data_IF_099736738227
#
_entry.id   IF_099736738227
#
_cell.length_a   1.000
_cell.length_b   1.000
_cell.length_c   1.000
_cell.angle_alpha   90.00
_cell.angle_beta   90.00
_cell.angle_gamma   90.00
#
_symmetry.space_group_name_H-M   'P 1'
#
loop_
_entity.id
_entity.type
_entity.pdbx_description
1 polymer ?
#
# COMPACT_ATOMS: atom_id res chain seq x y z
N UNK A 1 -48.58 -20.26 15.69
CA UNK A 1 -49.00 -20.97 14.25
C UNK A 1 -47.15 -21.41 14.06
N UNK A 2 -47.57 -22.35 13.98
CA UNK A 2 -46.31 -22.99 12.83
C UNK A 2 -46.24 -23.29 11.44
N UNK A 3 -45.38 -22.76 10.99
CA UNK A 3 -45.14 -22.47 9.64
C UNK A 3 -44.75 -24.03 9.37
N UNK A 4 -45.59 -24.92 8.82
CA UNK A 4 -44.92 -26.38 8.24
C UNK A 4 -44.19 -25.78 7.10
N UNK A 5 -42.56 -26.66 7.57
CA UNK A 5 -41.52 -26.62 6.14
C UNK A 5 -41.95 -27.19 4.84
N UNK A 6 -42.61 -27.21 4.39
CA UNK A 6 -43.48 -27.41 3.28
C UNK A 6 -42.12 -28.57 2.23
N UNK A 7 -42.25 -30.20 2.71
CA UNK A 7 -41.59 -31.37 2.03
C UNK A 7 -40.83 -30.84 0.37
N UNK A 8 -41.24 -30.24 0.01
CA UNK A 8 -40.87 -29.78 -1.48
C UNK A 8 -39.51 -28.77 -0.71
N UNK A 9 -39.85 -27.84 -0.05
CA UNK A 9 -38.56 -26.61 -0.18
C UNK A 9 -37.35 -27.23 0.66
N UNK A 10 -37.54 -28.50 1.31
CA UNK A 10 -36.61 -29.50 2.24
C UNK A 10 -35.72 -29.97 1.08
N UNK A 11 -36.76 -30.41 0.39
CA UNK A 11 -35.86 -31.29 -1.14
C UNK A 11 -34.68 -30.41 -1.59
N UNK A 12 -35.59 -28.67 -2.20
CA UNK A 12 -35.06 -28.03 -2.83
C UNK A 12 -33.64 -27.52 -1.84
N UNK A 13 -33.62 -27.47 -0.89
CA UNK A 13 -32.51 -26.82 -0.41
C UNK A 13 -31.13 -28.11 -0.10
N UNK A 14 -31.66 -29.40 -0.11
CA UNK A 14 -30.56 -30.43 -0.19
C UNK A 14 -30.01 -30.46 -1.61
N UNK A 15 -31.20 -30.22 -2.86
CA UNK A 15 -30.68 -30.58 -3.75
C UNK A 15 -29.55 -29.05 -4.42
N UNK A 16 -29.66 -27.86 -3.95
CA UNK A 16 -28.68 -26.99 -4.05
C UNK A 16 -27.76 -26.98 -2.93
N UNK A 17 -27.18 -27.78 -2.21
CA UNK A 17 -26.31 -28.19 -1.47
C UNK A 17 -25.68 -29.27 -1.75
N UNK A 18 -26.20 -30.60 -2.28
CA UNK A 18 -25.74 -31.33 -3.36
C UNK A 18 -24.95 -30.79 -4.22
N UNK A 19 -25.47 -29.52 -5.00
CA UNK A 19 -24.93 -28.88 -6.66
C UNK A 19 -23.93 -28.61 -5.76
N UNK A 20 -23.65 -27.50 -4.78
CA UNK A 20 -22.31 -26.93 -3.97
C UNK A 20 -21.53 -27.56 -3.64
N UNK A 21 -21.55 -28.77 -3.28
CA UNK A 21 -20.16 -29.96 -2.57
C UNK A 21 -20.16 -30.51 -3.74
N UNK A 22 -21.06 -30.78 -4.62
CA UNK A 22 -20.42 -31.18 -6.44
C UNK A 22 -19.57 -30.17 -6.84
N UNK A 23 -19.50 -28.65 -6.34
CA UNK A 23 -18.78 -28.20 -7.47
C UNK A 23 -17.39 -27.88 -6.33
N UNK A 24 -17.67 -27.93 -5.10
CA UNK A 24 -16.72 -28.05 -4.39
C UNK A 24 -15.48 -29.15 -4.26
N UNK A 25 -16.19 -30.10 -4.45
CA UNK A 25 -15.51 -31.34 -4.92
C UNK A 25 -14.55 -31.45 -5.97
N UNK A 26 -15.31 -30.55 -6.91
CA UNK A 26 -14.81 -30.64 -8.98
C UNK A 26 -13.56 -29.69 -8.78
N UNK A 27 -13.77 -28.67 -8.01
CA UNK A 27 -12.32 -27.72 -7.68
C UNK A 27 -11.40 -28.41 -6.46
N UNK A 28 -11.70 -29.08 -5.92
CA UNK A 28 -10.83 -29.64 -5.05
C UNK A 28 -10.32 -30.61 -5.67
N UNK A 29 -10.82 -31.75 -6.27
CA UNK A 29 -10.20 -32.64 -7.33
C UNK A 29 -9.36 -32.06 -8.69
N UNK A 30 -10.07 -30.71 -8.69
CA UNK A 30 -8.98 -29.65 -10.24
C UNK A 30 -7.91 -29.37 -9.46
N UNK A 31 -7.76 -29.16 -8.00
CA UNK A 31 -6.30 -28.31 -7.47
C UNK A 31 -5.76 -29.60 -7.60
N UNK A 32 -6.25 -30.69 -7.67
CA UNK A 32 -4.40 -32.52 -7.55
C UNK A 32 -4.90 -32.25 -8.71
N UNK A 33 -5.26 -31.78 -10.07
CA UNK A 33 -4.93 -31.90 -11.36
C UNK A 33 -4.32 -31.09 -11.86
N UNK A 34 -2.86 -30.48 -10.87
CA UNK A 34 -1.69 -29.71 -11.64
C UNK A 34 -1.08 -30.54 -12.38
N UNK A 35 -1.44 -30.27 -13.59
CA UNK A 35 -0.94 -30.65 -14.77
C UNK A 35 0.65 -30.61 -15.40
N UNK A 36 1.76 -31.89 -14.90
CA UNK A 36 3.36 -31.41 -15.19
C UNK A 36 3.58 -31.51 -16.57
N UNK A 37 2.35 -30.96 -17.88
CA UNK A 37 2.43 -30.95 -19.19
C UNK A 37 2.81 -29.05 -19.12
N UNK A 38 2.67 -28.35 -18.10
CA UNK A 38 3.57 -27.29 -18.46
C UNK A 38 5.17 -26.86 -18.21
N UNK A 39 5.28 -27.99 -18.07
CA UNK A 39 6.76 -28.11 -17.67
C UNK A 39 7.89 -28.70 -19.14
N UNK A 40 6.74 -29.02 -20.23
CA UNK A 40 7.34 -29.59 -21.57
C UNK A 40 6.61 -29.18 -22.69
N UNK A 41 6.64 -28.21 -23.13
CA UNK A 41 6.19 -28.27 -25.55
C UNK A 41 6.28 -26.37 -24.96
N UNK A 42 7.19 -26.87 -25.77
CA UNK A 42 7.29 -25.79 -27.03
C UNK A 42 6.65 -24.33 -27.05
N UNK A 43 7.35 -23.54 -27.05
CA UNK A 43 7.64 -22.16 -27.92
C UNK A 43 8.60 -21.75 -28.67
N UNK A 44 8.56 -21.88 -29.97
CA UNK A 44 9.56 -21.12 -31.01
C UNK A 44 10.44 -20.61 -30.48
N UNK A 45 12.01 -21.19 -31.35
CA UNK A 45 12.92 -20.88 -30.90
C UNK A 45 13.91 -19.52 -30.97
N UNK A 46 12.64 -18.61 -31.51
CA UNK A 46 13.07 -17.31 -31.72
C UNK A 46 12.95 -16.37 -30.51
N UNK A 47 11.97 -16.47 -29.51
CA UNK A 47 12.01 -15.97 -28.24
C UNK A 47 12.75 -16.02 -27.24
N UNK A 48 13.80 -17.34 -27.28
CA UNK A 48 14.76 -17.81 -26.28
C UNK A 48 15.92 -17.23 -25.90
N UNK A 49 16.41 -16.48 -27.35
CA UNK A 49 17.51 -15.70 -27.42
C UNK A 49 17.48 -14.25 -27.24
N UNK A 50 16.03 -13.68 -27.21
CA UNK A 50 15.98 -12.36 -26.54
C UNK A 50 15.16 -12.21 -25.29
N UNK A 51 14.78 -13.36 -24.55
CA UNK A 51 14.53 -13.47 -23.54
C UNK A 51 16.05 -13.81 -22.78
N UNK A 52 16.66 -14.67 -23.33
CA UNK A 52 18.33 -15.37 -22.62
C UNK A 52 18.97 -14.27 -22.69
N UNK A 53 18.89 -13.36 -23.44
CA UNK A 53 19.71 -12.01 -24.00
C UNK A 53 19.20 -10.89 -22.75
N UNK A 54 17.95 -10.53 -22.26
CA UNK A 54 17.56 -10.20 -21.13
C UNK A 54 18.10 -10.67 -20.13
N UNK A 55 17.95 -12.10 -19.69
CA UNK A 55 18.32 -12.56 -18.63
C UNK A 55 19.74 -12.49 -18.44
N UNK A 56 20.37 -12.40 -19.14
CA UNK A 56 22.06 -12.01 -19.25
C UNK A 56 22.46 -10.52 -19.08
N UNK A 57 21.68 -10.05 -19.73
CA UNK A 57 21.79 -8.15 -19.45
C UNK A 57 21.64 -7.94 -17.90
N UNK A 58 20.51 -8.29 -17.57
CA UNK A 58 20.37 -8.40 -15.81
C UNK A 58 20.94 -8.79 -14.66
N UNK A 59 21.57 -10.46 -15.27
CA UNK A 59 22.14 -10.72 -14.19
C UNK A 59 23.51 -9.82 -14.12
N UNK A 60 24.01 -9.03 -14.87
CA UNK A 60 25.29 -8.01 -14.80
C UNK A 60 24.54 -6.75 -13.87
N UNK A 61 23.15 -6.33 -13.69
CA UNK A 61 22.43 -5.16 -12.71
C UNK A 61 21.39 -5.82 -11.21
N UNK A 62 21.49 -7.05 -10.83
CA UNK A 62 20.78 -7.43 -9.63
C UNK A 62 20.87 -6.71 -8.32
N UNK A 63 19.90 -6.27 -7.98
CA UNK A 63 20.21 -5.16 -6.91
C UNK A 63 20.59 -6.25 -5.78
N UNK A 64 20.24 -7.24 -5.78
CA UNK A 64 20.64 -7.77 -4.46
C UNK A 64 21.77 -8.13 -4.65
N UNK A 65 22.72 -7.52 -3.57
CA UNK A 65 24.12 -8.05 -3.62
C UNK A 65 24.16 -8.16 -2.36
N UNK A 66 23.24 -9.69 -1.98
CA UNK A 66 24.24 -10.55 -0.94
C UNK A 66 25.47 -10.41 -0.40
N UNK A 67 26.08 -10.45 0.69
CA UNK A 67 27.41 -10.38 1.27
C UNK A 67 27.74 -12.46 1.34
N UNK A 68 29.05 -12.29 0.71
CA UNK A 68 29.28 -13.90 0.20
C UNK A 68 29.19 -14.72 1.93
N UNK A 69 28.54 -14.25 3.09
CA UNK A 69 28.33 -15.12 4.42
C UNK A 69 26.88 -15.37 4.34
N UNK A 70 26.24 -14.96 3.06
CA UNK A 70 25.04 -16.06 2.62
C UNK A 70 25.08 -16.84 1.76
N UNK A 71 24.74 -17.55 1.81
CA UNK A 71 24.48 -18.94 1.21
C UNK A 71 23.06 -18.87 -0.17
N UNK A 72 23.26 -18.37 -1.21
CA UNK A 72 22.07 -19.00 -1.94
C UNK A 72 21.56 -19.66 -1.78
N UNK A 73 19.95 -20.23 -2.02
CA UNK A 73 19.37 -21.14 -2.49
C UNK A 73 18.66 -21.29 -3.75
N UNK A 74 18.68 -20.05 -4.28
CA UNK A 74 18.25 -19.65 -5.73
C UNK A 74 18.46 -18.64 -6.57
N UNK A 75 19.03 -19.16 -7.51
CA UNK A 75 18.95 -17.81 -8.78
C UNK A 75 18.47 -16.44 -8.16
N UNK A 76 18.74 -15.20 -8.61
CA UNK A 76 17.73 -14.25 -8.34
C UNK A 76 16.60 -14.30 -9.53
N UNK A 77 14.95 -13.97 -9.36
CA UNK A 77 13.91 -14.60 -9.98
C UNK A 77 13.90 -13.11 -9.90
N UNK A 78 12.94 -12.90 -11.47
CA UNK A 78 12.78 -11.52 -11.84
C UNK A 78 11.24 -11.01 -12.16
N UNK A 79 10.31 -10.76 -11.67
CA UNK A 79 8.99 -10.39 -12.03
C UNK A 79 8.77 -9.06 -12.37
N UNK A 80 7.20 -8.98 -13.97
CA UNK A 80 7.47 -8.19 -13.79
C UNK A 80 6.00 -7.69 -13.82
N UNK A 81 4.94 -6.67 -14.27
CA UNK A 81 3.63 -6.40 -14.25
C UNK A 81 2.67 -7.43 -14.35
N UNK A 82 2.65 -7.89 -15.49
CA UNK A 82 2.24 -9.07 -16.02
C UNK A 82 2.51 -10.44 -15.16
N UNK A 83 3.14 -10.78 -14.85
CA UNK A 83 3.51 -12.26 -14.09
C UNK A 83 3.72 -12.03 -12.47
N UNK A 84 3.63 -10.97 -11.71
CA UNK A 84 3.72 -10.39 -10.06
C UNK A 84 3.00 -10.90 -9.63
N UNK A 85 1.49 -11.52 -9.83
CA UNK A 85 0.24 -12.37 -9.34
C UNK A 85 0.91 -13.64 -8.89
N UNK A 86 2.28 -14.33 -9.44
CA UNK A 86 2.29 -15.51 -9.69
C UNK A 86 3.41 -15.72 -8.32
N UNK A 87 4.08 -14.61 -8.13
CA UNK A 87 4.54 -14.49 -7.21
C UNK A 87 4.45 -14.30 -5.40
N UNK A 88 3.79 -13.57 -5.60
CA UNK A 88 2.73 -13.05 -4.61
C UNK A 88 1.16 -13.32 -4.17
N UNK A 89 1.01 -14.12 -4.65
CA UNK A 89 -0.19 -15.40 -4.13
C UNK A 89 -1.71 -14.47 -4.81
N UNK A 90 -1.43 -13.68 -5.63
CA UNK A 90 -3.10 -13.27 -6.10
C UNK A 90 -2.73 -11.72 -5.79
N UNK A 91 -1.97 -11.18 -4.92
CA UNK A 91 -1.71 -10.02 -3.81
C UNK A 91 -1.04 -8.52 -4.64
N UNK A 92 -1.15 -8.84 -6.01
CA UNK A 92 -0.36 -7.90 -7.08
C UNK A 92 -1.58 -6.61 -7.27
N UNK A 93 -2.30 -6.48 -7.01
CA UNK A 93 -3.27 -5.27 -7.24
C UNK A 93 -2.46 -3.70 -6.72
N UNK A 94 -2.21 -4.05 -5.47
CA UNK A 94 -2.01 -2.80 -4.70
C UNK A 94 -0.33 -2.62 -4.62
N UNK A 95 0.24 -3.74 -5.54
CA UNK A 95 1.23 -3.03 -5.89
C UNK A 95 1.43 -2.15 -7.56
N UNK A 96 0.60 -3.10 -8.45
CA UNK A 96 0.16 -2.78 -9.74
C UNK A 96 -0.41 -0.96 -9.59
N UNK A 97 -1.37 -0.61 -8.94
CA UNK A 97 -2.40 0.19 -8.53
C UNK A 97 -1.54 1.45 -7.89
N UNK A 98 -0.18 0.93 -7.08
CA UNK A 98 0.72 2.42 -6.89
C UNK A 98 2.17 2.17 -7.67
N UNK A 99 2.07 1.79 -8.67
CA UNK A 99 3.01 1.94 -10.07
C UNK A 99 4.08 1.14 -10.21
N UNK A 100 4.19 -0.23 -9.46
CA UNK A 100 5.15 -1.09 -9.65
C UNK A 100 5.65 -0.89 -11.07
N UNK A 101 7.21 -1.47 -11.06
CA UNK A 101 8.14 -1.74 -12.71
C UNK A 101 8.41 -3.13 -12.70
N UNK A 102 9.34 -3.71 -11.26
CA UNK A 102 9.53 -4.61 -11.37
C UNK A 102 9.70 -5.60 -9.99
N UNK A 103 10.02 -6.55 -9.66
CA UNK A 103 10.43 -7.11 -8.52
C UNK A 103 11.27 -8.49 -9.13
N UNK A 104 12.51 -8.28 -7.88
CA UNK A 104 13.75 -9.03 -7.84
C UNK A 104 13.75 -9.65 -6.32
N UNK A 105 13.84 -11.09 -6.33
CA UNK A 105 13.38 -12.14 -4.96
C UNK A 105 14.36 -13.01 -5.17
N UNK A 106 15.03 -13.45 -3.93
CA UNK A 106 15.92 -14.14 -3.79
C UNK A 106 15.91 -15.16 -2.40
N UNK A 107 16.20 -16.27 -2.51
CA UNK A 107 16.48 -17.31 -1.45
C UNK A 107 17.73 -17.51 -0.61
N UNK A 108 18.00 -17.18 0.48
CA UNK A 108 19.66 -17.30 1.21
C UNK A 108 19.21 -18.10 2.34
N UNK A 109 20.11 -18.37 3.38
CA UNK A 109 20.48 -19.12 4.41
C UNK A 109 21.64 -18.57 4.73
N UNK A 110 21.66 -17.86 5.93
CA UNK A 110 21.96 -16.77 6.78
C UNK A 110 23.75 -18.10 7.81
N UNK A 111 23.25 -19.68 7.20
CA UNK A 111 24.24 -20.18 8.33
C UNK A 111 23.76 -21.79 7.34
N UNK A 112 25.15 -22.32 6.85
CA UNK A 112 24.77 -23.97 6.36
C UNK A 112 24.33 -25.17 7.17
N UNK A 113 24.20 -24.87 8.44
CA UNK A 113 24.13 -25.71 9.68
C UNK A 113 22.46 -25.37 10.02
N UNK A 114 22.03 -24.65 9.50
CA UNK A 114 20.58 -24.41 9.63
C UNK A 114 20.06 -25.00 8.42
N UNK A 115 18.41 -25.09 8.72
CA UNK A 115 17.37 -25.60 7.38
C UNK A 115 16.49 -23.91 7.94
N UNK A 116 17.04 -22.92 8.02
CA UNK A 116 16.23 -21.78 8.27
C UNK A 116 16.34 -20.94 6.95
N UNK A 117 15.88 -20.62 6.64
CA UNK A 117 15.72 -19.67 5.13
C UNK A 117 15.07 -18.62 5.22
N UNK A 118 15.78 -17.12 4.73
CA UNK A 118 14.94 -16.15 4.47
C UNK A 118 14.66 -15.53 2.68
N UNK A 119 13.95 -15.03 2.71
CA UNK A 119 14.33 -14.59 1.15
C UNK A 119 13.93 -12.41 1.28
N UNK A 120 14.43 -12.16 0.25
CA UNK A 120 14.40 -11.08 0.10
C UNK A 120 13.50 -10.40 -0.77
N UNK A 121 12.71 -9.34 -0.89
CA UNK A 121 11.77 -8.93 -1.97
C UNK A 121 12.38 -7.34 -2.28
N UNK A 122 12.72 -7.26 -3.63
CA UNK A 122 13.15 -5.86 -3.68
C UNK A 122 12.23 -5.26 -4.48
N UNK A 123 10.89 -4.62 -4.56
CA UNK A 123 9.70 -4.01 -5.32
C UNK A 123 10.30 -2.56 -6.02
N UNK A 124 11.00 -2.53 -7.00
CA UNK A 124 10.80 -1.23 -7.90
C UNK A 124 9.77 -0.42 -8.13
N UNK A 125 9.11 0.51 -7.53
CA UNK A 125 7.34 1.33 -7.22
C UNK A 125 8.01 2.15 -8.39
N UNK A 126 9.03 3.29 -8.93
CA UNK A 126 9.30 4.05 -9.80
C UNK A 126 9.93 5.15 -9.22
N UNK A 127 9.43 5.36 -8.14
CA UNK A 127 9.48 6.75 -6.68
C UNK A 127 9.63 6.75 -5.58
N UNK A 128 9.63 7.09 -4.60
CA UNK A 128 9.98 7.05 -2.99
C UNK A 128 8.26 7.08 -2.97
N UNK A 129 7.46 7.87 -3.11
CA UNK A 129 5.83 8.30 -2.47
C UNK A 129 5.21 7.06 -3.30
N UNK A 130 5.44 6.29 -4.19
CA UNK A 130 4.72 5.01 -4.47
C UNK A 130 5.41 4.04 -3.50
N UNK A 131 6.88 3.43 -3.43
CA UNK A 131 6.92 3.11 -2.37
C UNK A 131 6.54 2.92 -0.91
N UNK A 132 6.46 4.32 -0.58
CA UNK A 132 6.01 4.55 0.88
C UNK A 132 4.01 4.65 0.80
N UNK A 133 3.16 4.52 -0.36
CA UNK A 133 2.16 3.93 -0.38
C UNK A 133 2.28 2.76 0.17
N UNK A 134 2.80 1.80 -0.63
CA UNK A 134 2.96 0.49 -0.26
C UNK A 134 3.18 0.17 0.97
N UNK A 135 4.25 0.79 1.30
CA UNK A 135 4.48 0.27 3.15
C UNK A 135 4.07 1.19 3.63
N UNK A 136 3.36 2.20 3.70
CA UNK A 136 2.04 2.70 4.83
C UNK A 136 0.61 1.47 4.70
N UNK A 137 0.57 1.30 3.58
CA UNK A 137 -0.90 0.54 3.34
C UNK A 137 -0.68 -0.89 4.17
N UNK A 138 0.67 -1.04 3.71
CA UNK A 138 0.55 -2.66 4.54
C UNK A 138 1.20 -2.99 6.04
N UNK A 139 1.49 -1.60 6.69
CA UNK A 139 2.08 -1.74 7.86
C UNK A 139 1.10 -2.21 8.90
N UNK A 140 1.33 -3.40 9.48
CA UNK A 140 0.82 -4.02 10.60
C UNK A 140 0.36 -3.24 12.22
N UNK A 141 -0.52 -3.33 12.83
CA UNK A 141 -1.04 -2.57 14.24
C UNK A 141 0.04 -3.02 15.38
N UNK A 142 0.95 -4.25 15.11
CA UNK A 142 2.22 -4.35 15.74
C UNK A 142 3.19 -4.50 15.28
N UNK A 143 3.39 -3.31 14.71
CA UNK A 143 4.73 -2.79 14.10
C UNK A 143 5.57 -2.15 14.85
N UNK A 144 6.89 -2.68 15.00
CA UNK A 144 8.06 -2.40 15.50
C UNK A 144 8.66 -1.60 14.73
N UNK A 145 9.54 0.02 15.43
CA UNK A 145 10.41 0.38 13.76
C UNK A 145 11.56 -0.65 13.86
N UNK A 146 12.25 -1.28 13.28
CA UNK A 146 13.56 -1.75 12.31
C UNK A 146 14.75 -0.69 12.59
N UNK A 147 14.75 0.62 12.42
CA UNK A 147 15.87 1.13 12.66
C UNK A 147 17.20 1.47 11.63
N UNK A 148 15.78 1.16 10.45
CA UNK A 148 17.10 0.83 9.15
C UNK A 148 17.00 2.83 8.64
N UNK A 149 15.79 3.07 8.29
CA UNK A 149 15.45 4.44 7.74
C UNK A 149 14.33 5.04 8.55
N UNK A 150 14.19 6.26 7.99
CA UNK A 150 12.79 6.88 8.78
C UNK A 150 11.65 6.06 8.12
N UNK A 151 11.53 5.23 7.28
CA UNK A 151 10.40 4.54 7.11
C UNK A 151 10.87 2.41 7.00
N UNK A 152 10.83 2.47 8.40
CA UNK A 152 10.99 1.19 8.61
C UNK A 152 10.55 0.41 9.76
N UNK A 153 9.72 -0.94 9.63
CA UNK A 153 9.13 -1.75 10.61
C UNK A 153 9.46 -2.97 10.50
N UNK A 154 9.32 -3.88 11.56
CA UNK A 154 9.48 -5.42 11.87
C UNK A 154 8.41 -5.53 12.23
N UNK A 155 8.22 -7.28 11.95
CA UNK A 155 7.16 -7.98 12.51
C UNK A 155 8.32 -9.52 13.34
N UNK A 156 7.35 -10.29 14.09
CA UNK A 156 8.28 -11.51 14.37
C UNK A 156 9.06 -12.33 13.47
N UNK A 157 8.80 -11.91 12.01
CA UNK A 157 9.65 -12.85 11.40
C UNK A 157 9.98 -12.53 10.21
N UNK A 158 9.74 -10.63 9.79
CA UNK A 158 10.31 -10.01 8.44
C UNK A 158 10.87 -8.14 8.61
N UNK A 159 11.25 -7.84 8.24
CA UNK A 159 11.49 -6.68 8.47
C UNK A 159 11.20 -6.00 6.82
N UNK A 160 10.51 -4.69 6.70
CA UNK A 160 10.12 -3.85 5.75
C UNK A 160 10.24 -2.39 6.01
N UNK A 161 10.90 -1.96 4.87
CA UNK A 161 11.23 -0.60 4.53
C UNK A 161 11.29 0.20 2.98
N UNK A 162 11.43 1.07 3.58
CA UNK A 162 11.28 2.20 1.73
C UNK A 162 12.96 3.01 1.67
N UNK A 163 13.62 3.00 0.15
CA UNK A 163 14.71 3.06 0.35
C UNK A 163 14.93 3.52 -1.56
N UNK A 164 14.83 5.06 -1.42
CA UNK A 164 14.56 5.65 -2.54
C UNK A 164 13.40 5.32 -3.25
N UNK A 165 13.25 4.99 -4.53
CA UNK A 165 12.43 4.11 -5.52
C UNK A 165 11.85 2.98 -5.08
N UNK A 166 12.31 1.64 -4.07
CA UNK A 166 12.37 0.75 -3.40
C UNK A 166 11.70 0.15 -2.70
N UNK A 167 10.65 -0.39 -2.30
CA UNK A 167 9.83 -1.00 -1.53
C UNK A 167 10.16 -2.31 -0.85
N UNK A 168 11.01 -2.81 -0.03
CA UNK A 168 11.67 -3.86 0.15
C UNK A 168 11.30 -4.64 1.71
N UNK A 169 10.88 -5.97 1.31
CA UNK A 169 10.39 -7.46 2.47
C UNK A 169 11.81 -7.96 2.56
N UNK A 170 12.26 -8.47 3.63
CA UNK A 170 12.72 -9.41 3.93
C UNK A 170 12.06 -10.31 4.81
N UNK A 171 11.69 -11.36 4.20
CA UNK A 171 10.98 -12.51 5.31
C UNK A 171 11.57 -13.67 5.51
N UNK A 172 11.74 -14.51 6.69
CA UNK A 172 12.11 -15.39 7.32
C UNK A 172 11.48 -16.53 7.74
N UNK A 173 11.87 -17.36 7.57
CA UNK A 173 10.87 -19.13 7.84
C UNK A 173 10.54 -19.41 9.30
N UNK A 174 11.34 -18.80 9.89
CA UNK A 174 11.46 -18.41 11.46
C UNK A 174 10.68 -16.93 12.39
N UNK A 175 9.96 -17.21 12.78
CA UNK A 175 9.33 -16.30 13.52
C UNK A 175 10.89 -16.07 14.70
N UNK A 176 12.19 -15.54 14.87
CA UNK A 176 12.62 -15.44 16.37
C UNK A 176 13.49 -13.90 16.06
N UNK A 177 13.99 -13.51 17.03
CA UNK A 177 14.11 -12.27 17.45
C UNK A 177 15.77 -12.15 16.96
N UNK A 178 16.42 -13.33 17.33
CA UNK A 178 17.88 -13.70 15.99
C UNK A 178 17.58 -13.36 14.85
N UNK A 179 16.23 -14.10 14.04
CA UNK A 179 16.58 -14.19 12.83
C UNK A 179 16.05 -12.76 12.18
N UNK A 180 15.13 -11.62 12.58
CA UNK A 180 15.25 -10.36 12.78
C UNK A 180 15.79 -9.90 12.69
N UNK A 181 16.58 -9.61 13.83
CA UNK A 181 18.04 -8.83 13.86
C UNK A 181 19.32 -8.99 13.01
N UNK A 182 19.08 -10.48 12.04
CA UNK A 182 20.31 -10.98 11.20
C UNK A 182 19.37 -10.09 9.80
N UNK A 183 18.10 -9.95 9.50
CA UNK A 183 17.43 -9.32 8.28
C UNK A 183 17.43 -7.66 8.67
N UNK A 184 17.50 -7.35 9.63
CA UNK A 184 18.27 -5.69 10.36
C UNK A 184 19.37 -5.46 9.68
N UNK A 185 20.61 -6.49 9.75
CA UNK A 185 22.03 -6.35 9.19
C UNK A 185 21.88 -6.47 7.87
N UNK A 186 21.15 -7.34 7.28
CA UNK A 186 20.89 -7.15 5.81
C UNK A 186 20.70 -5.71 5.40
N UNK A 187 19.51 -5.46 6.01
CA UNK A 187 18.74 -4.51 4.93
C UNK A 187 19.93 -2.89 5.07
N UNK A 188 20.84 -2.71 6.25
CA UNK A 188 22.01 -2.23 6.48
C UNK A 188 22.55 -2.45 5.15
N UNK A 189 23.20 -3.77 5.34
CA UNK A 189 24.16 -3.24 3.86
C UNK A 189 23.40 -3.62 2.37
N UNK A 190 22.18 -3.82 2.49
CA UNK A 190 21.77 -3.46 0.68
C UNK A 190 21.69 -1.97 0.87
N UNK A 191 21.38 -1.58 1.55
CA UNK A 191 21.23 0.02 1.43
C UNK A 191 22.92 0.88 1.47
N UNK A 192 23.84 0.52 1.90
CA UNK A 192 25.08 0.82 1.56
C UNK A 192 25.29 0.14 0.37
N UNK A 193 24.98 -0.65 0.15
CA UNK A 193 25.41 -1.09 -2.00
C UNK A 193 24.74 -0.38 -2.56
N UNK A 194 23.67 0.33 -2.40
CA UNK A 194 22.36 0.95 -3.60
C UNK A 194 23.39 2.50 -3.14
N UNK A 195 23.84 2.95 -4.20
CA UNK A 195 24.01 4.48 -4.08
C UNK A 195 22.56 5.16 -4.94
N UNK A 196 21.93 5.59 -4.18
CA UNK A 196 20.39 6.26 -4.52
C UNK A 196 20.56 7.80 -3.41
N UNK A 197 20.44 8.63 -4.45
CA UNK A 197 19.06 9.77 -3.93
C UNK A 197 18.27 9.69 -3.29
N UNK A 198 17.98 9.24 -2.11
CA UNK A 198 16.73 9.47 -1.63
C UNK A 198 15.97 11.14 -1.38
N UNK A 199 14.78 10.78 -2.05
CA UNK A 199 13.83 11.79 -1.57
C UNK A 199 13.18 11.97 -0.28
N UNK A 200 13.23 12.65 0.79
CA UNK A 200 12.62 13.26 1.53
C UNK A 200 10.76 13.05 1.83
N UNK A 201 10.32 12.20 1.90
CA UNK A 201 8.51 12.17 2.04
C UNK A 201 8.27 13.53 2.90
N UNK A 202 8.03 14.45 2.11
CA UNK A 202 8.27 16.07 3.02
C UNK A 202 6.36 15.97 2.88
N UNK A 203 5.67 15.85 2.57
CA UNK A 203 4.48 15.87 2.58
C UNK A 203 3.71 15.41 3.82
N UNK A 204 4.05 14.43 4.56
CA UNK A 204 4.04 14.32 5.62
C UNK A 204 3.93 15.13 6.98
N UNK A 205 5.42 16.00 7.08
CA UNK A 205 5.36 16.92 7.29
C UNK A 205 4.26 17.71 7.82
N UNK A 206 3.88 18.08 6.75
CA UNK A 206 2.71 19.13 6.85
C UNK A 206 1.62 19.12 7.42
N UNK A 207 1.15 17.80 7.92
CA UNK A 207 0.24 17.20 9.26
C UNK A 207 0.33 17.85 10.30
N UNK A 208 -0.28 18.91 11.00
CA UNK A 208 -0.55 19.27 12.18
C UNK A 208 0.14 18.24 13.20
N UNK A 209 0.92 18.47 14.33
CA UNK A 209 1.35 17.58 15.08
C UNK A 209 0.50 17.44 16.41
N UNK A 210 0.28 18.53 17.06
CA UNK A 210 -1.37 18.06 18.00
C UNK A 210 -2.41 16.98 17.87
N UNK A 211 -1.98 16.28 18.67
CA UNK A 211 -3.88 15.25 18.23
C UNK A 211 -3.39 14.14 17.20
N UNK A 212 -2.36 14.33 16.11
CA UNK A 212 -1.73 13.43 15.46
C UNK A 212 -1.20 11.98 16.01
N UNK A 213 -1.82 11.15 15.49
CA UNK A 213 -1.41 9.66 15.51
C UNK A 213 -0.21 9.39 14.59
N UNK A 214 0.90 9.88 14.66
CA UNK A 214 1.86 9.96 14.09
C UNK A 214 1.89 8.91 12.84
N UNK A 215 1.47 7.59 13.82
CA UNK A 215 1.57 5.56 12.84
C UNK A 215 0.70 5.82 11.76
N UNK A 216 -0.36 6.78 11.90
CA UNK A 216 -1.46 6.19 10.81
C UNK A 216 -1.02 7.47 10.12
N UNK A 217 -0.02 7.71 9.25
CA UNK A 217 0.31 8.64 7.96
C UNK A 217 0.05 7.36 6.84
N UNK A 218 0.11 7.78 6.25
CA UNK A 218 -0.60 6.82 4.90
C UNK A 218 -0.56 7.26 3.70
N UNK A 219 -0.19 7.05 2.87
CA UNK A 219 -0.36 7.39 1.01
C UNK A 219 -1.20 6.42 0.35
N UNK A 220 -2.49 7.24 -0.07
CA UNK A 220 -3.30 5.88 -0.95
C UNK A 220 -2.97 6.47 -2.22
N UNK A 221 -2.59 5.58 -3.19
CA UNK A 221 -1.96 6.08 -4.73
C UNK A 221 -3.24 5.94 -5.47
N UNK A 222 -4.98 5.31 -5.64
CA UNK A 222 -5.38 5.63 -6.42
C UNK A 222 -6.96 5.15 -5.79
N UNK A 223 -7.88 6.03 -6.14
CA UNK A 223 -9.35 5.77 -6.05
C UNK A 223 -9.45 6.40 -4.33
N UNK A 224 -8.96 7.07 -3.59
CA UNK A 224 -8.87 7.43 -2.21
C UNK A 224 -10.41 7.94 -2.17
N UNK A 225 -10.87 7.49 -0.88
CA UNK A 225 -12.34 7.41 -0.47
C UNK A 225 -13.40 7.41 -1.62
N UNK A 226 -13.12 6.63 -2.59
CA UNK A 226 -14.00 5.62 -3.34
C UNK A 226 -14.38 6.95 -4.82
N UNK A 227 -13.53 8.00 -4.77
CA UNK A 227 -13.43 8.49 -5.71
C UNK A 227 -12.25 8.72 -6.36
N UNK A 228 -12.63 8.49 -8.26
CA UNK A 228 -11.53 7.74 -8.96
C UNK A 228 -10.23 8.52 -9.34
N UNK A 229 -10.58 9.99 -9.17
CA UNK A 229 -9.60 11.14 -9.11
C UNK A 229 -8.98 11.11 -8.04
N UNK A 230 -9.09 11.13 -7.30
CA UNK A 230 -8.18 11.03 -5.61
C UNK A 230 -7.21 10.11 -6.09
N UNK A 231 -5.82 10.22 -6.76
CA UNK A 231 -5.01 9.84 -6.53
C UNK A 231 -3.49 10.40 -5.14
N UNK A 232 -2.41 9.50 -5.48
CA UNK A 232 -2.02 10.18 -4.65
C UNK A 232 -2.59 11.46 -3.20
N UNK A 233 -3.12 10.54 -2.48
CA UNK A 233 -3.68 11.20 -1.39
C UNK A 233 -3.21 10.53 0.47
N UNK A 234 -2.60 11.22 0.76
CA UNK A 234 -1.57 11.55 2.07
C UNK A 234 -2.68 11.58 3.19
N UNK A 235 -3.00 10.69 4.36
CA UNK A 235 -4.22 10.78 4.90
C UNK A 235 -3.09 10.59 6.24
N UNK A 236 -4.01 11.04 7.45
CA UNK A 236 -3.64 11.10 9.20
C UNK A 236 -4.60 11.06 9.64
N UNK A 237 -4.80 10.27 10.61
CA UNK A 237 -5.59 9.71 11.73
C UNK A 237 -5.42 10.71 13.11
N UNK A 238 -6.76 11.83 13.41
CA UNK A 238 -6.33 12.70 14.59
C UNK A 238 -6.81 11.88 15.55
N UNK A 239 -6.77 11.98 16.88
CA UNK A 239 -7.31 12.42 17.86
C UNK A 239 -7.78 13.45 18.96
N UNK A 240 -8.97 14.37 18.94
CA UNK A 240 -8.88 15.68 19.52
C UNK A 240 -10.15 15.39 20.35
N UNK A 241 -9.73 15.60 21.66
CA UNK A 241 -10.59 15.21 22.81
C UNK A 241 -11.50 14.22 22.48
N UNK A 242 -11.01 13.05 22.58
CA UNK A 242 -11.63 11.92 21.93
C UNK A 242 -12.53 11.24 20.80
N UNK A 243 -12.51 12.46 19.98
CA UNK A 243 -13.46 12.21 18.58
C UNK A 243 -12.10 12.21 17.83
N UNK A 244 -12.32 10.87 16.96
CA UNK A 244 -11.29 10.27 15.66
C UNK A 244 -12.08 11.13 14.67
N UNK A 245 -10.88 11.44 13.74
CA UNK A 245 -11.12 12.28 12.69
C UNK A 245 -10.06 12.09 11.32
N UNK A 246 -10.20 11.88 10.20
CA UNK A 246 -9.09 11.89 9.26
C UNK A 246 -8.98 13.06 8.42
N UNK A 247 -7.04 13.86 8.46
CA UNK A 247 -7.12 14.45 7.85
C UNK A 247 -6.45 14.23 6.31
N UNK A 248 -6.61 14.66 5.40
CA UNK A 248 -5.88 14.41 4.13
C UNK A 248 -5.76 15.57 3.13
N UNK A 249 -4.83 15.23 2.78
CA UNK A 249 -3.65 16.45 1.31
C UNK A 249 -3.16 15.98 0.04
N UNK A 250 -3.48 16.60 -0.91
CA UNK A 250 -2.78 16.27 -2.03
C UNK A 250 -2.26 17.06 -2.50
N UNK A 251 -1.15 17.03 -3.01
CA UNK A 251 0.43 18.14 -4.23
C UNK A 251 -0.54 17.88 -5.52
N UNK A 252 -0.86 18.62 -6.07
CA UNK A 252 -0.85 18.20 -7.70
C UNK A 252 0.25 19.30 -8.38
N UNK A 253 0.14 19.26 -9.94
CA UNK A 253 1.56 19.78 -10.73
C UNK A 253 0.84 21.59 -10.64
N UNK A 254 -0.41 22.09 -10.41
CA UNK A 254 -0.63 23.62 -10.84
C UNK A 254 -2.08 23.40 -9.61
N UNK A 255 -2.04 25.42 -9.29
CA UNK A 255 -3.21 25.46 -8.48
C UNK A 255 -4.77 24.90 -8.82
N UNK A 256 -4.96 25.14 -10.35
CA UNK A 256 -5.69 25.34 -11.34
C UNK A 256 -6.25 23.39 -10.83
N UNK A 257 -5.73 22.65 -11.10
CA UNK A 257 -5.88 21.11 -10.84
C UNK A 257 -6.15 20.83 -9.93
N UNK A 258 -5.36 21.89 -8.92
CA UNK A 258 -6.09 21.15 -6.88
C UNK A 258 -7.46 21.95 -6.97
N UNK A 259 -7.73 23.26 -7.44
CA UNK A 259 -9.14 23.93 -7.21
C UNK A 259 -9.97 22.34 -7.85
N UNK A 260 -9.62 22.19 -9.31
CA UNK A 260 -10.76 21.20 -9.74
C UNK A 260 -10.93 19.81 -9.14
N UNK A 261 -10.03 19.33 -9.15
CA UNK A 261 -10.03 17.92 -8.07
C UNK A 261 -10.53 18.43 -6.70
N UNK A 262 -10.92 19.52 -5.68
CA UNK A 262 -11.19 19.86 -4.82
C UNK A 262 -13.00 19.90 -5.11
N UNK A 263 -13.26 20.21 -6.40
CA UNK A 263 -15.00 20.98 -6.46
C UNK A 263 -15.15 19.49 -7.03
N UNK A 264 -14.45 18.88 -7.51
CA UNK A 264 -14.98 17.50 -8.15
C UNK A 264 -15.10 16.23 -6.46
N UNK A 265 -14.25 16.44 -6.13
CA UNK A 265 -14.68 15.61 -4.79
C UNK A 265 -15.76 16.00 -4.27
N UNK A 266 -15.84 17.15 -3.76
CA UNK A 266 -17.08 18.22 -3.13
C UNK A 266 -18.58 17.92 -3.72
N UNK A 267 -18.56 18.03 -5.47
CA UNK A 267 -20.13 17.33 -6.29
C UNK A 267 -19.84 15.81 -5.94
N UNK A 268 -19.17 15.08 -5.80
CA UNK A 268 -18.98 13.26 -5.46
C UNK A 268 -19.44 13.23 -4.17
N UNK A 269 -19.12 14.01 -3.29
CA UNK A 269 -19.92 13.99 -2.02
C UNK A 269 -21.27 14.11 -1.79
N UNK A 270 -21.83 15.16 -2.73
CA UNK A 270 -23.13 15.90 -2.81
C UNK A 270 -24.06 15.04 -3.75
N UNK A 271 -23.35 13.97 -4.55
CA UNK A 271 -24.43 12.96 -5.39
C UNK A 271 -24.78 11.81 -4.73
N UNK A 272 -23.69 11.10 -3.22
CA UNK A 272 -23.65 10.16 -3.06
C UNK A 272 -24.40 10.77 -1.37
N UNK A 273 -25.04 11.85 -1.02
CA UNK A 273 -26.19 12.14 -0.03
C UNK A 273 -25.48 13.01 0.63
N UNK A 274 -24.34 13.61 0.17
CA UNK A 274 -23.56 14.66 1.62
C UNK A 274 -24.64 16.05 1.23
N UNK A 275 -25.03 16.69 2.46
CA UNK A 275 -25.36 18.42 2.27
C UNK A 275 -24.86 19.30 2.56
N UNK A 276 -24.45 19.80 1.74
CA UNK A 276 -23.48 21.50 2.15
C UNK A 276 -24.24 22.18 3.49
N UNK A 277 -23.73 22.62 4.42
CA UNK A 277 -23.72 23.37 5.69
C UNK A 277 -22.88 24.30 5.38
N UNK A 278 -23.93 25.57 5.13
CA UNK A 278 -23.84 27.01 4.68
C UNK A 278 -23.37 27.50 5.76
N UNK A 279 -21.66 27.60 6.30
CA UNK A 279 -21.72 28.48 7.76
C UNK A 279 -20.07 29.11 7.12
N UNK A 280 -19.56 30.57 7.40
CA UNK A 280 -18.44 31.22 7.11
C UNK A 280 -17.51 30.09 8.37
N UNK A 281 -16.49 29.93 6.99
CA UNK A 281 -15.13 29.74 7.14
C UNK A 281 -14.16 30.39 7.05
N UNK A 282 -12.84 30.37 8.31
CA UNK A 282 -12.14 31.05 8.25
C UNK A 282 -10.86 30.68 7.03
N UNK A 283 -11.16 29.44 6.23
CA UNK A 283 -10.44 29.11 5.06
C UNK A 283 -11.40 29.77 3.96
N UNK A 284 -10.74 30.63 3.23
CA UNK A 284 -11.74 31.14 2.20
C UNK A 284 -11.85 30.38 1.03
N UNK A 285 -13.18 29.90 0.40
CA UNK A 285 -13.27 28.62 -0.59
C UNK A 285 -13.53 27.23 -0.15
N UNK A 286 -13.72 27.54 1.60
CA UNK A 286 -13.71 26.36 2.32
C UNK A 286 -15.18 25.22 1.92
N UNK A 287 -14.93 24.27 1.51
CA UNK A 287 -17.06 23.40 1.33
C UNK A 287 -16.71 22.28 2.52
N UNK A 288 -18.30 22.41 3.15
CA UNK A 288 -18.32 21.83 4.40
C UNK A 288 -19.73 21.16 4.03
N UNK A 289 -19.62 19.82 4.53
CA UNK A 289 -20.91 18.66 3.88
C UNK A 289 -20.82 17.84 4.67
N UNK A 290 -22.45 18.25 5.42
CA UNK A 290 -22.42 16.68 6.47
C UNK A 290 -22.86 15.32 5.73
N UNK A 291 -22.52 14.46 5.71
CA UNK A 291 -23.02 13.14 4.82
C UNK A 291 -23.10 12.24 6.43
N UNK A 292 -24.24 11.37 6.51
CA UNK A 292 -24.18 10.44 7.64
C UNK A 292 -24.49 11.21 8.81
N UNK A 293 -23.79 10.52 9.71
CA UNK A 293 -23.73 11.36 11.05
C UNK A 293 -22.11 12.13 10.73
N UNK A 294 -21.10 12.37 10.19
CA UNK A 294 -20.15 12.90 9.75
C UNK A 294 -20.21 14.31 9.15
N UNK A 295 -18.73 15.44 9.48
CA UNK A 295 -19.10 16.25 8.54
C UNK A 295 -17.42 16.16 8.07
N UNK A 296 -17.38 16.38 6.71
CA UNK A 296 -16.09 16.54 5.70
C UNK A 296 -16.32 17.97 5.59
N UNK A 297 -14.61 18.57 5.55
CA UNK A 297 -14.85 19.60 4.86
C UNK A 297 -13.16 19.76 4.04
N UNK A 298 -13.67 20.09 2.58
CA UNK A 298 -12.89 20.50 1.68
C UNK A 298 -11.98 21.56 0.76
N UNK A 299 -10.82 21.94 0.89
CA UNK A 299 -10.52 22.98 0.43
C UNK A 299 -9.52 22.72 -0.27
N UNK A 300 -8.95 24.21 -1.16
CA UNK A 300 -7.82 24.31 -2.09
C UNK A 300 -6.98 25.05 -1.76
N UNK A 301 -5.97 25.12 -1.44
CA UNK A 301 -4.87 26.48 -1.44
C UNK A 301 -3.46 25.94 -1.58
N UNK A 302 -2.78 26.97 -2.96
CA UNK A 302 -1.78 26.93 -3.93
C UNK A 302 -2.24 25.58 -4.56
N UNK A 303 -1.22 24.28 -4.36
CA UNK A 303 -1.26 23.02 -5.22
C UNK A 303 -1.90 22.15 -4.57
N UNK A 304 -2.85 23.05 -3.39
CA UNK A 304 -2.94 21.75 -2.67
C UNK A 304 -4.44 21.28 -2.51
N UNK A 305 -5.10 20.10 -2.73
CA UNK A 305 -6.32 19.83 -2.19
C UNK A 305 -5.95 19.08 -0.74
N UNK A 306 -6.73 19.44 0.28
CA UNK A 306 -7.07 19.10 1.68
C UNK A 306 -8.21 19.64 1.96
N UNK A 307 -8.21 18.56 3.97
CA UNK A 307 -9.84 18.28 4.31
C UNK A 307 -9.35 17.55 5.41
N UNK A 308 -10.44 17.76 5.89
CA UNK A 308 -10.94 16.81 7.23
C UNK A 308 -11.93 15.71 6.67
N UNK A 309 -12.00 14.48 6.97
CA UNK A 309 -13.07 13.60 7.25
C UNK A 309 -13.61 12.66 8.24
N UNK A 310 -14.87 11.97 7.87
CA UNK A 310 -15.42 11.30 9.11
C UNK A 310 -15.00 12.06 10.84
N UNK A 311 -15.40 13.50 10.68
CA UNK A 311 -15.22 13.59 12.12
C UNK A 311 -17.13 14.01 12.73
N UNK A 312 -16.92 13.12 14.03
CA UNK A 312 -18.55 13.38 14.29
C UNK A 312 -18.75 14.98 14.61
N UNK A 313 -18.18 15.60 15.03
CA UNK A 313 -18.58 17.27 15.64
C UNK A 313 -17.59 18.49 14.48
N UNK A 314 -18.62 18.67 14.40
CA UNK A 314 -17.95 20.17 13.14
C UNK A 314 -17.31 21.03 13.39
N UNK A 315 -16.89 21.48 15.05
CA UNK A 315 -15.96 22.46 15.46
C UNK A 315 -14.64 22.15 15.27
N UNK A 316 -14.47 20.52 15.52
CA UNK A 316 -13.41 20.38 16.00
C UNK A 316 -12.83 19.93 14.45
N UNK A 317 -13.92 19.10 13.36
CA UNK A 317 -13.31 19.62 12.12
C UNK A 317 -12.99 20.79 11.55
N UNK A 318 -13.34 21.46 11.37
CA UNK A 318 -13.45 23.20 11.14
C UNK A 318 -12.06 23.44 11.81
N UNK A 319 -11.81 23.41 13.31
CA UNK A 319 -10.19 23.70 14.11
C UNK A 319 -8.90 22.79 13.37
N UNK A 320 -9.35 21.66 12.74
CA UNK A 320 -8.38 21.02 12.26
C UNK A 320 -7.96 21.17 10.83
N UNK A 321 -9.16 21.89 10.04
CA UNK A 321 -8.99 21.82 8.42
C UNK A 321 -8.27 23.35 8.95
N UNK A 322 -8.47 24.75 9.81
CA UNK A 322 -7.45 25.70 10.21
C UNK A 322 -6.44 25.26 10.00
N UNK A 323 -5.69 24.31 11.18
CA UNK A 323 -4.55 23.91 11.38
C UNK A 323 -3.81 23.43 10.36
N UNK A 324 -4.66 22.76 9.48
CA UNK A 324 -4.10 21.98 8.65
C UNK A 324 -3.74 23.19 7.26
N UNK A 325 -4.87 24.41 6.85
CA UNK A 325 -4.63 25.08 6.08
C UNK A 325 -3.51 26.38 6.78
N UNK A 326 -3.32 26.82 7.83
CA UNK A 326 -1.98 27.21 8.32
C UNK A 326 -0.49 26.37 7.69
N UNK A 327 -0.60 25.37 8.21
CA UNK A 327 0.35 24.93 8.03
C UNK A 327 0.88 24.56 6.47
N UNK A 328 0.00 24.57 5.90
CA UNK A 328 0.21 24.96 3.90
C UNK A 328 0.24 25.85 3.83
N UNK A 329 -0.38 26.80 4.33
CA UNK A 329 0.42 28.43 4.54
C UNK A 329 1.29 28.79 4.33
N UNK A 330 2.23 28.38 5.13
CA UNK A 330 3.53 28.40 6.28
C UNK A 330 4.73 27.59 4.94
N UNK A 331 4.47 26.44 4.14
CA UNK A 331 5.28 26.01 3.64
C UNK A 331 4.76 26.48 2.12
N UNK A 332 3.68 26.85 1.62
CA UNK A 332 4.14 28.06 -0.05
C UNK A 332 4.46 29.55 0.33
N UNK A 333 4.14 29.77 1.34
CA UNK A 333 5.28 31.40 1.81
C UNK A 333 6.53 31.36 2.01
N UNK A 334 6.99 30.07 2.54
CA UNK A 334 8.63 29.67 2.43
C UNK A 334 9.49 29.15 1.13
N UNK A 335 8.57 28.78 0.19
CA UNK A 335 9.15 28.14 -1.41
C UNK A 335 9.58 30.02 -2.22
#
# INVERSE_FOLDING_TARGET
MKKECTRRETCLSFSILFVLAGIGMIIFLQQFRYSPAILSTGMSNQNSKKIQGAYEEIRGNSLILLPKTYILLSPPEMFQPHNLSDKIDGKAELYLSAGFKTLESQRFKTSAASEDWAEIFIYDMGNGENAFSVFSEQMREDAKPAGLDQHSYRTENAVYYVYGPYYVEIISSVPTDESVEKMVALGHVVIQNMPIKTTSIAESKLFPRSGLETKSIALISTNAFGFDQFNRVYVAKYKIDKIEMTAFLSHRKTSQKARALGLGYYRFLLTFGGKEVKQPSRITGAKIISIMDSYEIIFSFGRFVAGVREASDRKQAMELAHRLHKGLKAVVDGE
#
